data_IF_063101117575
#
_entry.id   IF_063101117575
#
_cell.length_a   1.000
_cell.length_b   1.000
_cell.length_c   1.000
_cell.angle_alpha   90.00
_cell.angle_beta   90.00
_cell.angle_gamma   90.00
#
_symmetry.space_group_name_H-M   'P 1'
#
loop_
_entity.id
_entity.type
_entity.pdbx_description
1 polymer ?
#
# COMPACT_ATOMS: atom_id res chain seq x y z
N UNK A 1 -3.26 22.40 -17.02
CA UNK A 1 -4.37 21.58 -18.50
C UNK A 1 -4.08 20.65 -19.47
N UNK A 2 -2.49 20.63 -19.76
CA UNK A 2 -2.47 19.94 -20.92
C UNK A 2 -3.20 18.23 -21.00
N UNK A 3 -2.45 17.72 -19.89
CA UNK A 3 -3.02 16.74 -19.53
C UNK A 3 -4.20 16.17 -20.03
N UNK A 4 -4.97 17.38 -19.08
CA UNK A 4 -6.58 16.99 -19.56
C UNK A 4 -7.39 17.33 -20.76
N UNK A 5 -6.58 18.41 -21.75
CA UNK A 5 -6.54 18.15 -23.03
C UNK A 5 -6.97 16.56 -23.95
N UNK A 6 -5.88 16.51 -23.37
CA UNK A 6 -5.90 14.85 -24.37
C UNK A 6 -6.39 13.97 -24.17
N UNK A 7 -7.58 14.33 -23.11
CA UNK A 7 -8.85 13.47 -22.41
C UNK A 7 -10.19 13.65 -22.85
N UNK A 8 -10.17 14.96 -23.79
CA UNK A 8 -11.48 15.39 -24.35
C UNK A 8 -11.97 14.52 -24.97
N UNK A 9 -13.09 14.24 -25.12
CA UNK A 9 -13.91 12.78 -25.44
C UNK A 9 -14.03 11.71 -24.92
N UNK A 10 -13.41 11.28 -23.78
CA UNK A 10 -13.23 9.99 -22.95
C UNK A 10 -15.17 10.01 -22.23
N UNK A 11 -15.07 9.51 -21.93
CA UNK A 11 -16.60 9.27 -21.31
C UNK A 11 -16.02 9.16 -19.82
N UNK A 12 -16.77 9.77 -18.77
CA UNK A 12 -16.94 9.69 -17.50
C UNK A 12 -16.36 8.06 -16.91
N UNK A 13 -16.82 6.79 -17.01
CA UNK A 13 -16.69 5.54 -16.91
C UNK A 13 -15.12 5.27 -17.27
N UNK A 14 -14.32 5.21 -18.79
CA UNK A 14 -13.30 5.26 -19.14
C UNK A 14 -12.26 6.55 -18.20
N UNK A 15 -12.45 7.73 -18.07
CA UNK A 15 -12.02 8.24 -17.14
C UNK A 15 -11.39 7.83 -15.52
N UNK A 16 -12.97 7.15 -14.95
CA UNK A 16 -12.85 6.79 -13.80
C UNK A 16 -11.89 5.11 -13.68
N UNK A 17 -12.05 4.26 -14.68
CA UNK A 17 -11.21 3.15 -14.80
C UNK A 17 -9.87 3.83 -15.31
N UNK A 18 -9.26 4.38 -15.91
CA UNK A 18 -8.02 5.12 -16.25
C UNK A 18 -7.56 5.98 -14.75
N UNK A 19 -7.95 6.57 -14.09
CA UNK A 19 -7.71 7.11 -12.52
C UNK A 19 -7.32 6.03 -11.64
N UNK A 20 -8.20 4.80 -11.54
CA UNK A 20 -8.10 3.85 -10.69
C UNK A 20 -6.84 2.71 -11.81
N UNK A 21 -6.82 2.41 -12.58
CA UNK A 21 -5.63 2.05 -12.77
C UNK A 21 -4.04 2.08 -12.47
N UNK A 22 -4.50 3.42 -12.81
CA UNK A 22 -2.77 4.64 -12.57
C UNK A 22 -3.04 4.52 -11.44
N UNK A 23 -3.86 5.04 -10.08
CA UNK A 23 -3.80 4.72 -8.95
C UNK A 23 -3.19 3.14 -8.19
N UNK A 24 -3.60 2.51 -8.39
CA UNK A 24 -3.47 1.44 -8.14
C UNK A 24 -2.00 0.56 -8.02
N UNK A 25 -1.21 1.42 -8.89
CA UNK A 25 0.15 0.81 -9.37
C UNK A 25 1.19 1.90 -8.20
N UNK A 26 0.47 2.82 -7.79
CA UNK A 26 1.82 3.65 -6.56
C UNK A 26 1.55 2.75 -5.58
N UNK A 27 3.23 2.90 -4.71
CA UNK A 27 3.72 1.62 -3.95
C UNK A 27 2.47 1.48 -2.36
N UNK A 28 1.98 3.08 -1.97
CA UNK A 28 1.25 3.13 -0.89
C UNK A 28 -0.53 2.95 -1.61
N UNK A 29 -0.41 2.19 -2.57
CA UNK A 29 -2.51 2.10 -2.46
C UNK A 29 -3.07 0.87 -2.11
N UNK A 30 -3.81 1.76 -1.39
CA UNK A 30 -4.71 0.69 -0.40
C UNK A 30 -3.77 0.63 0.72
N UNK A 31 -3.32 1.30 1.20
CA UNK A 31 -1.99 1.32 2.52
C UNK A 31 -2.74 1.68 3.54
N UNK A 32 -2.52 1.40 4.71
CA UNK A 32 -2.66 2.31 5.90
C UNK A 32 -1.31 1.63 7.14
N UNK A 33 -0.17 2.86 7.06
CA UNK A 33 0.61 2.24 7.83
C UNK A 33 -0.20 2.78 8.92
N UNK A 34 0.81 1.91 10.29
CA UNK A 34 0.51 1.52 11.50
C UNK A 34 1.65 1.30 12.39
N UNK A 35 2.36 2.63 12.94
CA UNK A 35 3.69 2.62 13.52
C UNK A 35 3.73 1.94 14.48
N UNK A 36 5.11 1.32 14.29
CA UNK A 36 5.41 -0.15 15.23
C UNK A 36 7.18 0.06 15.80
N UNK A 37 7.40 -0.78 16.60
CA UNK A 37 9.17 -1.13 16.94
C UNK A 37 9.79 -1.92 16.66
N UNK A 38 11.16 -2.59 15.90
CA UNK A 38 11.59 -3.85 15.84
C UNK A 38 12.43 -4.62 16.98
N UNK A 39 12.68 -5.27 17.54
CA UNK A 39 13.29 -6.15 18.37
C UNK A 39 14.70 -5.25 18.92
N UNK A 40 15.46 -3.95 17.89
CA UNK A 40 15.68 -3.19 18.70
C UNK A 40 15.39 -1.40 18.99
N UNK A 41 14.23 -1.42 18.89
CA UNK A 41 13.41 -0.13 19.31
C UNK A 41 13.69 0.72 18.37
N UNK A 42 14.25 0.62 16.71
CA UNK A 42 13.59 1.48 15.75
C UNK A 42 12.67 1.37 14.99
N UNK A 43 12.10 2.43 15.04
CA UNK A 43 10.95 2.92 14.56
C UNK A 43 10.46 2.26 13.26
N UNK A 44 9.42 1.60 12.71
CA UNK A 44 8.95 0.97 11.66
C UNK A 44 7.69 1.05 11.74
N UNK A 45 7.23 0.55 10.35
CA UNK A 45 5.14 0.73 10.19
C UNK A 45 4.82 -0.66 9.47
N UNK A 46 3.88 -1.13 10.26
CA UNK A 46 3.45 -2.21 9.24
C UNK A 46 2.33 -1.86 8.89
N UNK A 47 1.75 -2.49 7.34
CA UNK A 47 0.66 -2.41 7.02
C UNK A 47 -0.05 -3.62 6.33
N UNK A 48 -1.44 -3.52 6.24
CA UNK A 48 -1.86 -4.91 5.70
C UNK A 48 -2.21 -4.51 4.64
N UNK A 49 -2.02 -5.74 3.51
CA UNK A 49 -2.76 -5.53 1.58
C UNK A 49 -3.29 -6.30 1.43
N UNK A 50 -3.94 -6.82 0.14
CA UNK A 50 -4.24 -7.95 -0.27
C UNK A 50 -2.96 -8.96 -0.80
N UNK A 51 -2.29 -8.68 -0.42
CA UNK A 51 -0.83 -9.50 -0.75
C UNK A 51 -0.50 -10.24 0.40
N UNK A 52 -0.59 -9.37 1.46
CA UNK A 52 -0.10 -9.88 2.87
C UNK A 52 0.16 -8.77 3.97
N UNK A 53 1.08 -8.91 4.49
CA UNK A 53 1.75 -7.96 5.58
C UNK A 53 2.86 -7.22 5.64
N UNK A 54 2.81 -5.97 5.08
CA UNK A 54 4.09 -5.27 5.13
C UNK A 54 4.62 -4.63 5.83
N UNK A 55 6.01 -4.72 5.64
CA UNK A 55 6.80 -3.78 6.73
C UNK A 55 7.80 -2.66 5.90
N UNK A 56 7.52 -1.56 6.79
CA UNK A 56 8.15 -0.49 6.54
C UNK A 56 8.68 0.27 6.89
N UNK A 57 9.90 1.07 6.19
CA UNK A 57 11.04 1.75 7.43
C UNK A 57 10.88 2.88 6.62
N UNK A 58 11.16 4.50 7.14
CA UNK A 58 10.86 5.50 6.66
C UNK A 58 10.27 5.58 5.23
N UNK A 59 9.28 5.39 5.45
CA UNK A 59 8.40 5.07 4.18
C UNK A 59 8.65 4.12 2.85
N UNK A 60 9.82 3.46 3.13
CA UNK A 60 9.96 2.50 2.09
C UNK A 60 9.80 1.08 2.48
N UNK A 61 9.10 0.11 1.87
CA UNK A 61 8.83 -0.66 1.93
C UNK A 61 9.84 -2.07 1.83
N UNK A 62 10.52 -2.47 2.88
CA UNK A 62 11.28 -3.55 3.06
C UNK A 62 11.38 -4.92 2.93
N UNK A 63 10.22 -5.42 3.36
CA UNK A 63 9.34 -6.77 3.71
C UNK A 63 7.76 -7.07 3.57
N UNK A 64 7.39 -7.99 2.52
CA UNK A 64 6.18 -8.52 2.58
C UNK A 64 5.85 -10.11 3.25
N UNK A 65 5.32 -10.12 4.26
CA UNK A 65 4.77 -11.42 4.73
C UNK A 65 3.50 -12.20 3.62
N UNK A 66 3.92 -12.71 2.45
CA UNK A 66 2.65 -13.20 2.21
C UNK A 66 1.46 -14.25 2.97
N UNK A 67 0.31 -13.96 2.14
CA UNK A 67 -0.63 -14.85 3.24
C UNK A 67 -0.60 -16.10 3.53
N UNK A 68 0.31 -16.92 2.63
CA UNK A 68 0.59 -18.47 2.13
C UNK A 68 1.30 -18.73 3.17
N UNK A 69 2.57 -17.46 3.46
CA UNK A 69 3.46 -18.23 4.55
C UNK A 69 3.31 -17.60 5.93
N UNK A 70 2.03 -17.02 6.05
CA UNK A 70 1.57 -16.60 7.53
C UNK A 70 0.94 -17.40 8.04
N UNK A 71 1.34 -18.76 9.14
CA UNK A 71 0.68 -19.72 9.66
C UNK A 71 0.03 -19.29 11.00
N UNK A 72 0.07 -17.83 11.63
CA UNK A 72 -0.55 -17.55 12.95
C UNK A 72 0.02 -15.84 12.77
N UNK A 73 -1.31 -15.23 13.46
CA UNK A 73 -1.45 -13.53 13.70
C UNK A 73 -1.27 -13.88 15.26
N UNK A 74 -0.70 -13.46 16.24
CA UNK A 74 -1.00 -13.29 17.28
C UNK A 74 -0.03 -11.79 18.05
N UNK A 75 -0.78 -11.25 19.50
CA UNK A 75 -0.19 -10.14 19.92
C UNK A 75 0.11 -10.01 21.20
N UNK A 76 0.66 -10.30 22.32
CA UNK A 76 1.04 -10.27 23.58
C UNK A 76 1.13 -8.42 23.98
N UNK A 77 0.50 -8.22 24.41
CA UNK A 77 0.78 -6.39 25.04
C UNK A 77 1.29 -5.62 23.96
N UNK A 78 1.79 -4.49 24.60
CA UNK A 78 2.20 -3.62 23.13
C UNK A 78 3.63 -3.64 23.09
#
# INVERSE_FOLDING_TARGET
MDFHKNHIGMSPTDADFALLDTARKVEFYGVRLHPARDMEGLPMSLAVTHLGLSVFQNLTKINTFSWAKIRKLSFRRK
#
